data_IF_345074543517
#
_entry.id   IF_345074543517
#
_cell.length_a   1.000
_cell.length_b   1.000
_cell.length_c   1.000
_cell.angle_alpha   90.00
_cell.angle_beta   90.00
_cell.angle_gamma   90.00
#
_symmetry.space_group_name_H-M   'P 1'
#
loop_
_entity.id
_entity.type
_entity.pdbx_description
1 polymer ?
#
# COMPACT_ATOMS: atom_id res chain seq x y z
N UNK A 1 76.58 28.69 74.27
CA UNK A 1 77.62 28.14 74.19
C UNK A 1 77.64 27.64 72.76
N UNK A 2 79.03 27.06 71.76
CA UNK A 2 79.56 26.76 70.62
C UNK A 2 78.79 25.85 69.50
N UNK A 3 79.03 26.14 68.98
CA UNK A 3 79.30 25.38 67.26
C UNK A 3 77.96 25.01 66.28
N UNK A 4 78.25 25.48 65.26
CA UNK A 4 78.79 25.18 63.82
C UNK A 4 78.24 24.24 62.96
N UNK A 5 78.22 24.44 61.48
CA UNK A 5 78.46 23.95 60.34
C UNK A 5 77.45 23.03 59.99
N UNK A 6 76.72 23.41 58.72
CA UNK A 6 77.27 22.36 57.29
C UNK A 6 76.17 22.59 56.25
N UNK A 7 76.67 23.21 55.54
CA UNK A 7 76.51 23.01 53.62
C UNK A 7 75.81 21.48 53.46
N UNK A 8 75.05 21.87 52.35
CA UNK A 8 74.33 21.12 51.22
C UNK A 8 74.15 22.13 50.03
N UNK A 9 74.45 22.16 49.10
CA UNK A 9 74.32 22.56 47.71
C UNK A 9 73.55 21.69 46.53
N UNK A 10 72.40 22.28 46.56
CA UNK A 10 71.51 20.98 45.59
C UNK A 10 71.77 22.72 44.16
N UNK A 11 72.34 21.77 43.02
CA UNK A 11 72.47 22.45 42.02
C UNK A 11 70.76 22.36 41.66
N UNK A 12 70.14 23.52 41.05
CA UNK A 12 69.17 23.42 39.92
C UNK A 12 69.12 23.50 38.87
N UNK A 13 68.61 22.41 37.98
CA UNK A 13 68.75 21.69 36.54
C UNK A 13 67.73 22.35 36.01
N UNK A 14 67.95 23.40 35.47
CA UNK A 14 66.76 24.71 34.29
C UNK A 14 66.13 23.81 33.63
N UNK A 15 65.26 23.06 33.55
CA UNK A 15 64.50 22.43 32.72
C UNK A 15 63.70 23.44 31.84
N UNK A 16 64.10 23.88 30.42
CA UNK A 16 63.37 24.58 29.67
C UNK A 16 62.03 23.77 29.31
N UNK A 17 60.51 24.63 29.67
CA UNK A 17 59.35 24.27 29.10
C UNK A 17 58.90 24.59 27.68
N UNK A 18 59.24 23.87 26.70
CA UNK A 18 58.34 24.53 25.65
C UNK A 18 57.15 23.95 25.59
N UNK A 19 56.19 24.84 25.66
CA UNK A 19 54.82 25.43 25.91
C UNK A 19 54.47 24.65 24.32
N UNK A 20 53.74 24.01 24.48
CA UNK A 20 53.04 23.02 23.05
C UNK A 20 51.67 23.73 22.82
N UNK A 21 51.37 24.28 21.52
CA UNK A 21 50.12 24.95 21.44
C UNK A 21 49.42 24.02 21.35
N UNK A 22 48.13 24.09 22.51
CA UNK A 22 46.91 23.63 21.98
C UNK A 22 46.11 23.27 20.85
N UNK A 23 46.09 22.92 19.96
CA UNK A 23 45.10 22.87 19.37
C UNK A 23 43.80 22.60 19.81
N UNK A 24 43.12 23.63 19.08
CA UNK A 24 41.81 23.63 19.56
C UNK A 24 41.38 22.58 18.25
N UNK A 25 41.13 21.39 18.64
CA UNK A 25 39.80 20.32 18.22
C UNK A 25 38.69 20.67 17.92
N UNK A 26 38.59 21.46 16.70
CA UNK A 26 37.26 22.02 16.18
C UNK A 26 36.27 20.90 15.88
N UNK A 27 35.47 20.97 17.11
CA UNK A 27 34.11 19.63 16.77
C UNK A 27 33.45 19.99 15.75
N UNK A 28 33.42 19.27 14.43
CA UNK A 28 32.24 19.21 13.35
C UNK A 28 31.24 19.38 13.65
N UNK A 29 30.30 20.76 13.14
CA UNK A 29 29.37 21.27 13.35
C UNK A 29 27.97 20.44 12.74
N UNK A 30 27.50 19.59 13.93
CA UNK A 30 26.26 18.60 13.49
C UNK A 30 25.94 18.91 12.00
N UNK A 31 26.22 18.54 11.09
CA UNK A 31 24.86 18.83 9.76
C UNK A 31 23.53 18.47 10.21
N UNK A 32 22.46 19.43 10.40
CA UNK A 32 21.54 18.90 10.14
C UNK A 32 20.87 18.90 9.11
N UNK A 33 20.92 17.33 8.55
CA UNK A 33 20.47 16.83 7.96
C UNK A 33 18.56 17.14 7.54
N UNK A 34 18.09 18.13 7.40
CA UNK A 34 17.01 18.75 7.28
C UNK A 34 15.83 17.31 6.41
N UNK A 35 16.26 16.30 6.95
CA UNK A 35 15.24 15.16 5.58
C UNK A 35 14.13 15.70 5.06
N UNK A 36 13.98 16.37 3.87
CA UNK A 36 12.51 16.44 3.57
C UNK A 36 11.88 15.34 3.44
N UNK A 37 10.01 15.48 3.60
CA UNK A 37 9.43 14.67 3.30
C UNK A 37 9.16 14.06 1.81
N UNK A 38 9.28 12.79 1.33
CA UNK A 38 9.85 12.17 0.30
C UNK A 38 8.42 11.41 0.10
N UNK A 39 7.92 10.55 1.00
CA UNK A 39 7.12 9.63 0.57
C UNK A 39 5.68 10.06 1.67
N UNK A 40 4.43 9.28 1.22
CA UNK A 40 3.02 9.85 0.99
C UNK A 40 2.59 8.93 1.89
N UNK A 41 2.45 8.71 3.67
CA UNK A 41 1.02 7.60 3.81
C UNK A 41 0.21 7.75 3.94
N UNK A 42 -0.63 6.84 3.51
CA UNK A 42 -2.12 7.46 3.23
C UNK A 42 -3.26 6.36 3.30
N UNK A 43 -4.42 6.19 3.89
CA UNK A 43 -5.68 5.20 3.91
C UNK A 43 -5.97 5.04 2.03
N UNK A 44 -5.62 4.10 1.34
CA UNK A 44 -5.99 4.02 0.28
C UNK A 44 -7.06 3.10 -0.31
N UNK A 45 -7.28 2.56 -1.23
CA UNK A 45 -8.20 1.92 -1.71
C UNK A 45 -7.54 0.30 -2.14
N UNK A 46 -7.15 -0.71 -1.78
CA UNK A 46 -7.38 -2.04 -2.01
C UNK A 46 -8.66 -2.69 -2.70
N UNK A 47 -8.20 -2.88 -3.94
CA UNK A 47 -9.17 -3.62 -4.88
C UNK A 47 -8.92 -5.63 -5.11
N UNK A 48 -10.40 -5.80 -4.20
CA UNK A 48 -10.35 -7.19 -4.69
C UNK A 48 -10.92 -7.85 -5.45
N UNK A 49 -10.70 -8.82 -5.83
CA UNK A 49 -11.14 -9.54 -7.12
C UNK A 49 -11.72 -10.90 -6.76
N UNK A 50 -12.70 -11.44 -7.08
CA UNK A 50 -13.41 -12.56 -6.86
C UNK A 50 -13.18 -13.40 -7.70
N UNK A 51 -12.14 -14.76 -7.28
CA UNK A 51 -11.13 -15.57 -8.23
C UNK A 51 -11.68 -16.76 -7.43
N UNK A 52 -13.04 -17.61 -8.11
CA UNK A 52 -13.81 -18.65 -7.75
C UNK A 52 -14.30 -18.78 -6.49
N UNK A 53 -14.64 -17.79 -5.40
CA UNK A 53 -14.71 -17.41 -4.36
C UNK A 53 -13.69 -17.03 -3.38
N UNK A 54 -12.34 -16.64 -3.39
CA UNK A 54 -11.13 -16.12 -2.93
C UNK A 54 -11.26 -14.88 -3.66
N UNK A 55 -11.65 -13.74 -2.47
CA UNK A 55 -11.12 -12.98 -2.92
C UNK A 55 -9.09 -12.29 -2.62
N UNK A 56 -8.97 -12.04 -4.05
CA UNK A 56 -7.72 -12.08 -4.53
C UNK A 56 -7.38 -10.36 -4.36
N UNK A 57 -6.13 -9.62 -3.71
CA UNK A 57 -6.01 -8.22 -4.13
C UNK A 57 -5.35 -8.03 -5.42
N UNK A 58 -5.90 -6.86 -6.02
CA UNK A 58 -5.43 -6.09 -7.59
C UNK A 58 -3.91 -5.62 -7.09
N UNK A 59 -2.95 -6.21 -7.53
CA UNK A 59 -1.47 -5.79 -7.14
C UNK A 59 -1.28 -4.19 -8.45
N UNK A 60 -1.88 -4.62 -9.23
CA UNK A 60 -1.05 -3.37 -10.80
C UNK A 60 -2.18 -3.82 -11.54
N UNK A 61 -1.90 -2.50 -12.26
CA UNK A 61 -2.53 -2.25 -13.90
C UNK A 61 -2.22 -2.17 -14.83
N UNK A 62 -1.86 -3.24 -15.57
CA UNK A 62 -1.58 -2.72 -17.12
C UNK A 62 -2.79 -2.22 -18.21
N UNK A 63 -2.36 -2.11 -19.36
CA UNK A 63 -3.38 -1.37 -20.35
C UNK A 63 -4.45 -1.77 -20.74
N UNK A 64 -4.86 -3.53 -20.38
CA UNK A 64 -5.62 -4.35 -21.08
C UNK A 64 -5.97 -5.29 -19.97
N UNK A 65 -4.64 -5.66 -18.89
CA UNK A 65 -4.81 -6.49 -17.73
C UNK A 65 -4.68 -6.06 -16.62
N UNK A 66 -4.97 -6.70 -15.35
CA UNK A 66 -4.76 -6.38 -14.05
C UNK A 66 -4.09 -7.59 -14.03
N UNK A 67 -3.07 -7.15 -12.41
CA UNK A 67 -2.04 -8.28 -12.25
C UNK A 67 -3.10 -8.51 -10.37
N UNK A 68 -3.52 -10.10 -10.19
CA UNK A 68 -3.99 -10.28 -8.85
C UNK A 68 -3.19 -10.89 -8.17
N UNK A 69 -3.14 -10.40 -6.58
CA UNK A 69 -2.06 -12.01 -6.06
C UNK A 69 -2.68 -12.90 -5.48
N UNK A 70 -2.54 -14.32 -6.09
CA UNK A 70 -3.80 -15.65 -5.76
C UNK A 70 -2.54 -16.53 -4.89
N UNK A 71 -3.00 -17.27 -4.38
CA UNK A 71 -2.27 -18.48 -3.99
C UNK A 71 -1.26 -19.28 -4.59
N UNK A 72 -1.33 -19.30 -5.63
CA UNK A 72 -0.69 -19.91 -6.52
C UNK A 72 0.32 -18.88 -7.41
N UNK A 73 0.30 -17.74 -6.85
CA UNK A 73 1.70 -16.28 -7.33
C UNK A 73 0.43 -15.21 -7.96
N UNK A 74 0.97 -14.33 -8.23
CA UNK A 74 0.54 -13.44 -9.17
C UNK A 74 -0.17 -13.74 -10.77
N UNK A 75 -1.44 -13.72 -10.93
CA UNK A 75 -2.44 -14.13 -11.77
C UNK A 75 -2.63 -12.77 -12.86
N UNK A 76 -2.33 -12.78 -14.16
CA UNK A 76 -2.88 -11.41 -15.59
C UNK A 76 -4.14 -12.11 -15.71
N UNK A 77 -4.92 -11.20 -15.49
CA UNK A 77 -6.31 -11.23 -15.64
C UNK A 77 -6.87 -10.29 -16.69
N UNK A 78 -8.04 -10.43 -17.52
CA UNK A 78 -8.35 -9.26 -18.44
C UNK A 78 -9.24 -8.00 -17.48
N UNK A 79 -9.04 -6.58 -18.24
CA UNK A 79 -9.73 -6.00 -17.16
C UNK A 79 -11.47 -6.12 -16.96
N UNK A 80 -12.19 -6.47 -18.25
CA UNK A 80 -13.15 -6.86 -18.54
C UNK A 80 -13.55 -8.48 -17.20
N UNK A 81 -12.50 -8.61 -16.69
CA UNK A 81 -13.03 -9.69 -15.58
C UNK A 81 -13.60 -9.15 -14.26
N UNK A 82 -13.00 -7.54 -14.34
CA UNK A 82 -13.40 -6.71 -12.85
C UNK A 82 -15.03 -6.76 -12.48
N UNK A 83 -15.68 -7.49 -12.53
CA UNK A 83 -17.12 -7.31 -12.62
C UNK A 83 -17.38 -7.60 -11.07
N UNK A 84 -16.52 -8.50 -10.43
CA UNK A 84 -16.76 -8.74 -8.76
C UNK A 84 -15.41 -8.43 -8.17
N UNK A 85 -15.24 -7.16 -8.25
CA UNK A 85 -14.33 -6.20 -7.38
C UNK A 85 -15.28 -5.50 -6.26
N UNK A 86 -14.52 -6.36 -4.87
CA UNK A 86 -14.85 -5.34 -3.77
C UNK A 86 -13.60 -4.36 -3.73
N UNK A 87 -14.17 -3.53 -2.90
CA UNK A 87 -13.01 -2.29 -2.37
C UNK A 87 -12.84 -2.87 -0.63
N UNK A 88 -11.65 -2.30 -0.08
CA UNK A 88 -11.26 -2.53 0.91
C UNK A 88 -10.13 -1.03 1.26
N UNK A 89 -10.48 -0.50 2.64
CA UNK A 89 -9.55 0.36 2.98
C UNK A 89 -8.13 -0.48 3.42
N UNK A 90 -7.16 0.51 3.36
CA UNK A 90 -5.61 -0.34 3.40
C UNK A 90 -4.85 0.94 3.84
N UNK A 91 -4.12 0.92 4.45
CA UNK A 91 -2.92 1.72 4.58
C UNK A 91 -1.68 1.69 3.14
N UNK A 92 -1.46 2.73 3.05
CA UNK A 92 -0.23 2.37 1.92
C UNK A 92 0.86 3.60 1.57
N UNK A 93 1.87 3.54 1.23
CA UNK A 93 2.76 3.90 1.21
C UNK A 93 3.22 4.32 -0.37
N UNK A 94 3.57 5.15 -0.90
CA UNK A 94 4.28 5.50 -1.95
C UNK A 94 4.84 6.90 -1.95
N UNK A 95 5.72 7.06 -2.97
CA UNK A 95 6.55 8.54 -3.33
C UNK A 95 5.85 9.55 -3.73
N UNK A 96 4.65 8.93 -4.93
CA UNK A 96 3.92 9.31 -6.02
C UNK A 96 2.36 9.85 -5.49
N UNK A 97 2.62 11.70 -6.11
CA UNK A 97 1.40 12.60 -5.16
C UNK A 97 0.61 12.82 -6.81
N UNK A 98 -0.42 12.64 -6.64
CA UNK A 98 -1.57 13.39 -7.35
C UNK A 98 -2.29 14.54 -6.79
N UNK A 99 -2.31 15.76 -7.35
CA UNK A 99 -2.75 16.64 -7.13
C UNK A 99 -4.57 16.59 -7.45
N UNK A 100 -5.64 16.51 -6.61
CA UNK A 100 -7.10 16.51 -7.31
C UNK A 100 -7.24 17.99 -6.95
N UNK A 101 -8.19 18.11 -7.45
CA UNK A 101 -8.66 19.83 -7.29
C UNK A 101 -10.24 19.80 -7.81
N UNK A 102 -11.23 20.40 -7.20
CA UNK A 102 -12.42 20.71 -8.10
C UNK A 102 -13.48 19.54 -8.02
N UNK A 103 -13.00 18.47 -7.03
CA UNK A 103 -13.88 17.11 -7.05
C UNK A 103 -15.34 17.17 -6.55
N UNK A 104 -16.08 17.34 -7.52
CA UNK A 104 -17.49 17.28 -7.28
C UNK A 104 -18.25 15.80 -7.98
N UNK A 105 -19.41 15.40 -7.52
CA UNK A 105 -19.84 14.50 -7.62
C UNK A 105 -22.10 15.17 -7.59
N UNK A 106 -21.99 15.27 -8.95
CA UNK A 106 -23.43 15.77 -9.32
C UNK A 106 -24.45 14.93 -10.04
N UNK A 107 -25.71 14.38 -9.38
CA UNK A 107 -26.76 13.63 -9.62
C UNK A 107 -27.28 14.00 -10.94
N UNK A 108 -27.49 13.43 -12.09
CA UNK A 108 -28.29 13.75 -13.24
C UNK A 108 -29.13 12.54 -13.88
N UNK A 109 -29.32 13.04 -15.02
CA UNK A 109 -29.98 12.49 -15.93
C UNK A 109 -29.41 11.26 -17.42
N UNK A 110 -28.59 10.56 -17.21
CA UNK A 110 -28.11 9.83 -18.28
C UNK A 110 -29.04 10.17 -19.59
N UNK A 111 -28.17 11.25 -20.34
CA UNK A 111 -28.53 11.02 -22.12
C UNK A 111 -28.38 10.04 -22.27
N UNK A 112 -29.36 9.43 -23.32
CA UNK A 112 -29.00 8.47 -24.39
C UNK A 112 -28.24 9.06 -25.57
N UNK A 113 -27.18 8.45 -25.56
CA UNK A 113 -26.22 8.66 -26.94
C UNK A 113 -26.54 7.54 -27.37
N UNK A 114 -27.20 7.40 -28.50
CA UNK A 114 -27.46 6.49 -29.62
C UNK A 114 -25.77 5.99 -30.26
N UNK A 115 -25.39 4.73 -29.77
CA UNK A 115 -25.04 3.68 -30.52
C UNK A 115 -25.20 2.87 -30.50
N UNK A 116 -25.08 1.93 -31.53
CA UNK A 116 -26.06 0.51 -31.82
C UNK A 116 -24.70 -0.31 -31.43
N UNK A 117 -25.45 -1.45 -30.59
CA UNK A 117 -24.89 -3.52 -31.18
C UNK A 117 -26.02 -4.00 -30.60
N UNK A 118 -26.40 -4.65 -31.23
CA UNK A 118 -26.33 -6.40 -31.43
C UNK A 118 -26.50 -7.19 -30.50
N UNK A 119 -26.69 -6.73 -29.23
CA UNK A 119 -26.73 -7.59 -27.98
C UNK A 119 -28.11 -8.26 -27.45
N UNK A 120 -28.90 -8.22 -27.99
CA UNK A 120 -30.27 -8.74 -27.11
C UNK A 120 -30.53 -10.40 -27.52
N UNK A 121 -29.78 -10.96 -28.17
CA UNK A 121 -30.12 -12.02 -28.49
C UNK A 121 -29.34 -13.41 -27.36
N UNK A 122 -28.57 -13.03 -27.03
CA UNK A 122 -27.54 -13.79 -26.48
C UNK A 122 -28.06 -13.92 -24.70
N UNK A 123 -29.09 -12.47 -24.31
CA UNK A 123 -29.49 -12.37 -23.20
C UNK A 123 -30.58 -13.27 -22.63
N UNK A 124 -30.89 -14.06 -23.36
CA UNK A 124 -32.21 -14.98 -23.23
C UNK A 124 -31.40 -16.26 -22.77
N UNK A 125 -30.44 -16.60 -23.39
CA UNK A 125 -29.82 -18.22 -22.63
C UNK A 125 -29.75 -17.82 -21.01
N UNK A 126 -29.05 -16.61 -20.77
CA UNK A 126 -28.17 -16.54 -19.65
C UNK A 126 -29.36 -16.41 -18.39
N UNK A 127 -30.54 -15.46 -18.76
CA UNK A 127 -31.43 -15.63 -17.28
C UNK A 127 -32.26 -16.88 -16.85
N UNK A 128 -32.32 -17.68 -17.77
CA UNK A 128 -33.26 -19.43 -17.50
C UNK A 128 -31.73 -20.15 -16.85
N UNK A 129 -30.46 -19.91 -16.55
CA UNK A 129 -29.39 -20.10 -15.78
C UNK A 129 -29.50 -19.46 -13.97
N UNK A 130 -29.68 -18.27 -14.02
CA UNK A 130 -29.59 -17.72 -13.50
C UNK A 130 -30.64 -17.91 -12.13
N UNK A 131 -31.93 -17.86 -13.01
CA UNK A 131 -32.85 -18.20 -11.70
C UNK A 131 -33.14 -19.44 -11.08
N UNK A 132 -32.21 -20.46 -12.06
CA UNK A 132 -32.00 -21.66 -11.57
C UNK A 132 -30.93 -21.62 -10.49
N UNK A 133 -29.93 -21.19 -10.10
CA UNK A 133 -29.24 -21.07 -9.51
C UNK A 133 -29.53 -20.26 -7.90
N UNK A 134 -30.59 -19.51 -8.26
CA UNK A 134 -31.13 -18.75 -7.02
C UNK A 134 -32.21 -19.53 -6.21
N UNK A 135 -32.89 -20.62 -6.81
CA UNK A 135 -33.04 -21.73 -5.82
C UNK A 135 -32.17 -22.76 -5.05
N UNK A 136 -31.61 -23.04 -6.01
CA UNK A 136 -30.31 -24.20 -5.27
C UNK A 136 -29.82 -23.39 -3.88
N UNK A 137 -29.56 -22.02 -4.49
CA UNK A 137 -28.71 -21.25 -2.62
C UNK A 137 -30.04 -20.68 -1.76
N UNK A 138 -31.33 -21.24 -1.97
CA UNK A 138 -32.28 -20.41 -0.52
C UNK A 138 -32.36 -22.13 -0.41
N UNK A 139 -32.21 -23.21 -0.58
CA UNK A 139 -32.73 -24.41 0.09
C UNK A 139 -31.03 -24.71 0.61
N UNK A 140 -29.81 -23.80 0.11
CA UNK A 140 -29.01 -24.51 1.38
C UNK A 140 -28.31 -23.39 2.47
N UNK A 141 -29.43 -22.45 2.82
CA UNK A 141 -29.37 -21.42 3.35
C UNK A 141 -30.33 -21.87 4.81
N UNK A 142 -31.18 -22.69 4.24
CA UNK A 142 -31.83 -23.49 4.96
C UNK A 142 -31.38 -24.47 5.96
N UNK A 143 -30.54 -25.33 5.44
CA UNK A 143 -30.04 -26.53 6.03
C UNK A 143 -28.84 -25.70 6.78
N UNK A 144 -28.40 -25.15 6.29
CA UNK A 144 -27.56 -24.38 7.64
C UNK A 144 -27.96 -24.14 8.82
N UNK A 145 -28.88 -22.80 8.69
CA UNK A 145 -30.05 -22.60 10.07
C UNK A 145 -30.18 -23.91 10.76
N UNK A 146 -30.41 -25.48 10.51
CA UNK A 146 -31.00 -26.18 11.32
C UNK A 146 -29.54 -26.72 12.18
N UNK A 147 -28.53 -27.14 11.49
CA UNK A 147 -27.36 -27.61 12.05
C UNK A 147 -26.92 -26.30 12.99
N UNK A 148 -27.25 -24.84 12.74
CA UNK A 148 -26.35 -24.19 13.82
C UNK A 148 -27.09 -24.12 15.30
N UNK A 149 -28.51 -24.68 15.14
CA UNK A 149 -29.64 -24.45 16.30
C UNK A 149 -29.21 -25.91 17.15
N UNK A 150 -28.87 -26.93 16.55
CA UNK A 150 -28.31 -28.02 17.12
C UNK A 150 -26.88 -28.12 17.91
N UNK A 151 -26.15 -27.38 17.27
CA UNK A 151 -25.02 -26.91 18.19
C UNK A 151 -24.76 -26.10 19.49
N UNK A 152 -25.84 -25.50 19.21
CA UNK A 152 -25.97 -24.36 20.39
C UNK A 152 -26.73 -24.88 21.60
N UNK A 153 -27.64 -25.91 21.45
CA UNK A 153 -27.86 -26.72 22.00
C UNK A 153 -26.91 -27.61 23.04
N UNK A 154 -26.10 -28.58 22.52
CA UNK A 154 -25.19 -29.08 23.43
C UNK A 154 -23.97 -28.06 23.48
N UNK A 155 -23.83 -26.92 23.60
CA UNK A 155 -22.83 -26.01 24.17
C UNK A 155 -23.37 -25.52 25.04
N UNK A 156 -24.76 -25.78 26.36
CA UNK A 156 -24.83 -25.14 26.89
C UNK A 156 -24.99 -25.59 28.33
N UNK A 157 -24.54 -27.21 28.57
CA UNK A 157 -24.25 -28.08 29.45
C UNK A 157 -23.13 -28.35 30.31
N UNK A 158 -21.79 -27.56 29.57
CA UNK A 158 -20.23 -27.67 30.31
C UNK A 158 -20.15 -26.25 30.18
N UNK A 159 -19.94 -25.12 31.37
CA UNK A 159 -18.93 -24.56 32.54
C UNK A 159 -19.67 -24.25 33.32
N UNK A 160 -19.41 -24.62 34.28
CA UNK A 160 -19.24 -24.55 36.00
C UNK A 160 -17.83 -23.75 36.50
N UNK A 161 -17.82 -22.98 36.79
CA UNK A 161 -16.52 -22.27 37.96
C UNK A 161 -15.17 -22.86 37.65
N UNK A 162 -14.52 -21.26 37.50
CA UNK A 162 -13.54 -21.44 38.79
C UNK A 162 -12.59 -19.50 38.51
N UNK A 163 -12.52 -19.13 40.01
CA UNK A 163 -11.99 -17.26 39.75
C UNK A 163 -10.17 -17.64 39.98
N UNK A 164 -9.57 -16.93 38.64
CA UNK A 164 -8.34 -16.54 39.79
C UNK A 164 -8.29 -15.22 39.42
N UNK A 165 -7.64 -14.66 40.43
CA UNK A 165 -7.31 -13.19 40.61
C UNK A 165 -5.73 -13.26 41.01
N UNK A 166 -4.68 -12.57 40.27
CA UNK A 166 -3.47 -11.46 40.74
C UNK A 166 -3.28 -11.07 39.40
N UNK A 167 -2.80 -9.30 39.77
CA UNK A 167 -2.55 -8.47 39.30
C UNK A 167 -1.32 -8.34 38.15
N UNK A 168 -1.12 -7.87 37.40
CA UNK A 168 -0.12 -6.85 36.23
C UNK A 168 -0.54 -5.67 35.96
N UNK A 169 0.31 -4.96 36.41
CA UNK A 169 0.48 -3.45 36.24
C UNK A 169 -0.04 -2.89 34.68
N UNK A 170 -0.88 -1.99 34.92
CA UNK A 170 -1.39 -0.92 33.90
C UNK A 170 -0.63 -0.52 32.77
N UNK A 171 -0.87 -0.65 31.53
CA UNK A 171 -0.51 0.45 30.60
C UNK A 171 -1.73 -0.05 29.74
N UNK A 172 -2.49 0.71 29.84
CA UNK A 172 -3.72 0.97 29.19
C UNK A 172 -3.06 1.89 28.21
N UNK A 173 -2.86 1.86 26.87
CA UNK A 173 -2.55 2.72 25.72
C UNK A 173 -3.89 3.38 25.99
N UNK A 174 -4.27 4.21 26.21
CA UNK A 174 -5.30 5.79 25.82
C UNK A 174 -5.20 5.72 24.02
N UNK A 175 -5.79 4.62 23.07
CA UNK A 175 -7.19 5.50 22.23
C UNK A 175 -6.60 5.78 20.87
N UNK A 176 -5.89 4.63 19.99
CA UNK A 176 -5.81 4.96 19.09
C UNK A 176 -5.86 3.55 17.44
N UNK A 177 -6.76 2.61 18.35
CA UNK A 177 -7.04 2.03 17.09
C UNK A 177 -7.77 2.12 15.84
N UNK A 178 -7.12 2.53 14.82
CA UNK A 178 -8.21 2.48 13.89
C UNK A 178 -8.64 1.45 13.07
N UNK A 179 -9.73 1.64 13.71
CA UNK A 179 -11.31 1.25 13.40
C UNK A 179 -10.91 1.00 11.30
N UNK A 180 -10.07 -0.16 10.90
CA UNK A 180 -10.68 -0.56 10.03
C UNK A 180 -12.24 -0.82 9.36
N UNK A 181 -13.53 -0.15 9.18
CA UNK A 181 -14.75 -0.22 9.23
C UNK A 181 -14.94 -1.60 8.16
N UNK A 182 -15.49 -2.62 9.00
CA UNK A 182 -15.76 -3.92 8.75
C UNK A 182 -16.79 -4.13 7.44
N UNK A 183 -15.95 -4.12 6.29
CA UNK A 183 -16.93 -4.19 4.71
C UNK A 183 -18.13 -4.62 5.16
N UNK A 184 -18.61 -3.29 4.50
CA UNK A 184 -20.13 -3.54 4.56
C UNK A 184 -20.32 -4.27 3.13
N UNK A 185 -21.47 -5.19 2.96
CA UNK A 185 -21.72 -6.05 1.28
C UNK A 185 -21.68 -5.08 0.82
N UNK A 186 -20.74 -4.84 -0.29
CA UNK A 186 -20.86 -3.99 -1.29
C UNK A 186 -21.24 -4.71 -2.58
N UNK A 187 -22.26 -3.58 -3.03
CA UNK A 187 -23.35 -3.77 -4.54
C UNK A 187 -22.06 -3.42 -5.39
N UNK A 188 -20.71 -4.14 -5.97
CA UNK A 188 -19.81 -3.81 -7.24
C UNK A 188 -21.05 -4.17 -8.36
N UNK A 189 -21.51 -2.74 -8.81
CA UNK A 189 -21.74 -2.67 -10.17
C UNK A 189 -20.35 -2.16 -11.32
N UNK A 190 -20.01 -2.76 -11.98
CA UNK A 190 -18.66 -2.42 -12.92
C UNK A 190 -18.98 -3.32 -14.17
N UNK A 191 -19.29 -2.45 -15.04
CA UNK A 191 -19.29 -2.23 -16.36
C UNK A 191 -20.34 -1.67 -17.59
N UNK A 192 -19.85 -1.37 -18.75
CA UNK A 192 -20.72 -1.00 -19.36
C UNK A 192 -21.53 -1.86 -20.50
N UNK A 193 -20.97 -3.22 -20.08
CA UNK A 193 -22.20 -4.91 -20.08
C UNK A 193 -23.78 -4.23 -19.75
N UNK A 194 -24.48 -3.43 -19.83
CA UNK A 194 -25.85 -2.81 -19.59
C UNK A 194 -26.43 -2.46 -20.91
N UNK A 195 -25.83 -2.63 -21.96
CA UNK A 195 -26.50 -2.21 -22.98
C UNK A 195 -26.94 -4.19 -23.96
N UNK A 196 -27.12 -4.71 -22.87
CA UNK A 196 -28.08 -6.30 -23.17
C UNK A 196 -29.53 -6.26 -23.63
N UNK A 197 -30.40 -5.39 -23.16
CA UNK A 197 -31.59 -5.41 -23.44
C UNK A 197 -31.74 -3.41 -23.82
N UNK A 198 -32.23 -3.60 -25.03
CA UNK A 198 -32.83 -2.39 -25.55
C UNK A 198 -34.42 -2.07 -24.14
N UNK A 199 -34.12 -1.05 -23.43
CA UNK A 199 -35.13 -0.54 -22.50
C UNK A 199 -36.42 -0.52 -22.91
N UNK A 200 -37.34 -0.99 -22.11
CA UNK A 200 -39.28 -0.91 -22.81
C UNK A 200 -39.33 0.81 -22.40
N UNK A 201 -40.31 1.50 -22.93
CA UNK A 201 -40.72 2.93 -22.96
C UNK A 201 -40.50 3.33 -21.14
N UNK A 202 -40.79 2.09 -20.70
CA UNK A 202 -41.62 2.47 -18.91
C UNK A 202 -39.90 2.04 -18.41
N UNK A 203 -38.84 1.83 -18.99
CA UNK A 203 -37.64 1.24 -17.82
C UNK A 203 -36.35 2.41 -18.50
N UNK A 204 -36.54 2.96 -20.00
CA UNK A 204 -36.04 4.31 -19.72
C UNK A 204 -36.22 5.77 -18.33
N UNK A 205 -37.15 5.50 -17.77
CA UNK A 205 -37.22 6.43 -17.02
C UNK A 205 -36.98 5.63 -15.51
N UNK A 206 -36.47 4.27 -15.29
CA UNK A 206 -36.01 4.06 -14.49
C UNK A 206 -33.91 3.89 -14.22
N UNK A 207 -33.64 3.93 -15.52
CA UNK A 207 -32.33 3.81 -15.40
C UNK A 207 -31.52 5.17 -16.09
N UNK A 208 -32.56 5.95 -16.33
CA UNK A 208 -32.34 7.41 -15.95
C UNK A 208 -31.16 7.81 -15.22
N UNK A 209 -31.28 7.42 -14.15
CA UNK A 209 -30.12 7.99 -13.35
C UNK A 209 -28.43 7.63 -13.22
N UNK A 210 -28.10 8.94 -13.22
CA UNK A 210 -26.68 8.54 -13.22
C UNK A 210 -25.88 9.47 -12.66
N UNK A 211 -24.63 9.68 -12.52
CA UNK A 211 -23.70 10.72 -11.44
C UNK A 211 -23.02 11.28 -12.63
N UNK A 212 -22.62 12.46 -12.91
CA UNK A 212 -21.65 13.46 -12.89
C UNK A 212 -20.25 13.54 -12.27
N UNK A 213 -19.38 12.93 -12.48
CA UNK A 213 -18.13 13.12 -11.94
C UNK A 213 -17.21 14.07 -12.91
N UNK A 214 -16.49 14.92 -11.96
CA UNK A 214 -15.38 15.57 -12.32
C UNK A 214 -14.26 15.85 -11.35
N UNK A 215 -13.49 16.12 -11.78
CA UNK A 215 -12.18 16.78 -11.00
C UNK A 215 -11.54 17.51 -11.89
N UNK A 216 -10.37 18.31 -11.68
CA UNK A 216 -8.74 18.34 -12.40
C UNK A 216 -7.69 17.53 -11.46
N UNK A 217 -6.98 17.10 -12.41
CA UNK A 217 -5.94 16.34 -11.51
C UNK A 217 -4.63 16.86 -12.38
N UNK A 218 -3.63 16.91 -11.70
CA UNK A 218 -2.09 17.34 -11.75
C UNK A 218 -1.42 15.60 -11.25
N UNK A 219 -0.26 15.56 -11.45
CA UNK A 219 1.03 14.30 -10.92
C UNK A 219 2.15 15.66 -11.46
N UNK A 220 2.89 15.16 -9.66
CA UNK A 220 4.35 15.83 -10.46
C UNK A 220 5.46 15.17 -11.19
N UNK A 221 5.17 14.03 -11.68
CA UNK A 221 5.50 13.43 -12.87
C UNK A 221 4.45 13.09 -14.09
N UNK A 222 5.42 12.76 -15.48
CA UNK A 222 3.61 12.23 -16.35
C UNK A 222 3.61 10.89 -16.08
N UNK A 223 3.05 10.51 -16.57
CA UNK A 223 2.41 9.10 -15.97
C UNK A 223 1.57 9.01 -17.62
N UNK A 224 1.88 7.79 -18.16
CA UNK A 224 0.94 7.55 -19.22
C UNK A 224 -0.23 6.56 -18.80
N UNK A 225 -1.40 7.10 -19.29
CA UNK A 225 -2.87 6.62 -19.54
C UNK A 225 -3.15 5.28 -17.88
N UNK A 226 -3.17 6.47 -17.08
CA UNK A 226 -3.38 5.75 -15.69
C UNK A 226 -4.80 5.33 -15.92
N UNK A 227 -5.35 4.29 -14.94
CA UNK A 227 -6.33 3.95 -14.22
C UNK A 227 -6.70 4.91 -12.99
N UNK A 228 -7.74 5.79 -13.35
CA UNK A 228 -8.87 6.37 -12.14
C UNK A 228 -10.17 5.10 -11.68
N UNK A 229 -10.46 5.19 -10.75
CA UNK A 229 -11.24 4.49 -9.84
C UNK A 229 -12.11 5.38 -9.07
N UNK A 230 -13.43 5.68 -9.32
CA UNK A 230 -14.27 6.15 -9.08
C UNK A 230 -15.27 5.38 -8.11
N UNK A 231 -14.87 5.82 -6.71
CA UNK A 231 -15.66 5.40 -5.61
C UNK A 231 -16.80 6.13 -5.03
N UNK A 232 -18.33 5.66 -5.34
CA UNK A 232 -19.10 6.69 -4.86
C UNK A 232 -19.85 5.90 -3.51
N UNK A 233 -20.18 6.53 -2.63
CA UNK A 233 -20.89 6.62 -1.62
C UNK A 233 -22.51 6.78 -1.96
N UNK A 234 -23.51 5.88 -2.03
CA UNK A 234 -25.08 6.04 -2.18
C UNK A 234 -25.69 6.12 -1.42
N UNK A 235 -26.94 6.45 -0.86
CA UNK A 235 -27.92 5.63 -0.08
C UNK A 235 -29.16 5.00 -0.67
N UNK A 236 -29.59 4.41 -1.13
CA UNK A 236 -30.74 3.98 -1.89
C UNK A 236 -32.27 4.27 -0.71
N UNK A 237 -33.22 5.09 -1.15
CA UNK A 237 -34.55 5.34 -0.68
C UNK A 237 -35.16 4.55 -0.65
N UNK A 238 -35.02 3.37 -1.79
CA UNK A 238 -36.10 2.45 -1.61
C UNK A 238 -35.38 1.21 -1.39
N UNK A 239 -34.23 1.13 -0.44
CA UNK A 239 -33.60 -0.07 -0.01
C UNK A 239 -33.64 0.50 1.47
N UNK A 240 -33.60 -0.33 2.54
CA UNK A 240 -33.66 0.10 3.95
C UNK A 240 -31.99 -0.61 4.07
N UNK A 241 -31.18 -0.47 2.93
CA UNK A 241 -29.87 -0.78 3.23
C UNK A 241 -29.16 0.96 3.35
N UNK A 242 -27.97 0.67 4.25
CA UNK A 242 -27.40 1.64 5.34
C UNK A 242 -26.82 2.58 3.87
N UNK A 243 -26.02 1.76 3.29
CA UNK A 243 -25.59 2.35 2.44
C UNK A 243 -24.75 1.51 0.79
N UNK A 244 -24.80 2.00 -0.38
CA UNK A 244 -23.89 1.17 -1.01
C UNK A 244 -23.07 2.04 -1.80
N UNK A 245 -21.89 1.20 -1.40
CA UNK A 245 -20.55 1.56 -2.53
C UNK A 245 -20.54 1.56 -4.31
N UNK A 246 -20.79 2.02 -5.23
CA UNK A 246 -20.76 1.97 -6.49
C UNK A 246 -19.06 2.48 -6.90
N UNK A 247 -18.32 1.44 -7.42
CA UNK A 247 -16.85 1.54 -8.10
C UNK A 247 -17.13 1.57 -9.34
N UNK A 248 -16.40 2.67 -10.03
CA UNK A 248 -16.20 2.32 -11.59
C UNK A 248 -15.02 2.97 -11.73
N UNK A 249 -14.36 1.98 -12.91
CA UNK A 249 -13.24 2.06 -13.20
C UNK A 249 -12.83 2.49 -14.53
N UNK A 250 -12.13 3.44 -14.88
CA UNK A 250 -12.01 3.96 -16.35
C UNK A 250 -10.30 4.21 -16.33
N UNK A 251 -10.04 4.10 -18.27
CA UNK A 251 -8.65 4.76 -18.15
C UNK A 251 -8.79 6.12 -18.71
N UNK A 252 -7.87 6.43 -17.35
CA UNK A 252 -7.44 7.89 -17.32
C UNK A 252 -6.59 8.92 -18.89
N UNK A 253 -6.64 9.64 -19.68
CA UNK A 253 -5.78 10.06 -20.55
C UNK A 253 -4.43 10.24 -19.59
N UNK A 254 -3.05 10.29 -20.68
CA UNK A 254 -2.08 10.94 -20.10
C UNK A 254 -2.46 12.49 -18.87
N UNK A 255 -1.50 12.19 -17.90
CA UNK A 255 -1.58 13.22 -16.98
C UNK A 255 0.16 13.66 -16.77
N UNK A 256 0.45 14.91 -16.18
CA UNK A 256 1.24 15.54 -15.54
C UNK A 256 1.34 16.93 -15.03
N UNK A 257 2.32 17.48 -14.85
CA UNK A 257 2.40 18.72 -13.90
C UNK A 257 1.23 19.59 -14.56
N UNK A 258 1.06 19.99 -15.57
CA UNK A 258 0.02 20.55 -15.64
C UNK A 258 -1.74 20.12 -15.45
N UNK A 259 -2.66 20.64 -14.73
CA UNK A 259 -3.67 20.04 -14.65
C UNK A 259 -4.66 19.98 -15.27
N UNK A 260 -5.72 18.65 -15.64
CA UNK A 260 -6.23 18.71 -16.76
C UNK A 260 -7.39 17.91 -16.42
N UNK A 261 -8.65 18.65 -16.52
CA UNK A 261 -10.27 18.23 -16.39
C UNK A 261 -10.46 16.87 -16.80
N UNK A 262 -11.10 16.26 -15.75
CA UNK A 262 -11.53 14.94 -15.92
C UNK A 262 -12.99 15.00 -16.26
N UNK A 263 -13.83 14.74 -16.63
CA UNK A 263 -15.41 14.72 -16.29
C UNK A 263 -16.22 13.07 -16.69
N UNK A 264 -16.70 12.36 -16.05
CA UNK A 264 -17.36 11.02 -16.58
C UNK A 264 -18.85 11.42 -16.28
N UNK A 265 -20.10 10.55 -16.68
CA UNK A 265 -20.60 9.95 -16.57
C UNK A 265 -21.04 8.83 -15.96
N UNK A 266 -21.13 8.70 -14.34
CA UNK A 266 -21.26 7.18 -14.16
C UNK A 266 -22.68 6.54 -14.29
N UNK A 267 -23.13 5.78 -14.75
CA UNK A 267 -24.52 4.90 -14.54
C UNK A 267 -25.25 3.93 -14.03
N UNK A 268 -26.26 3.70 -13.64
CA UNK A 268 -26.89 2.28 -12.90
C UNK A 268 -27.33 3.04 -11.54
N UNK A 269 -27.46 3.78 -10.71
CA UNK A 269 -27.32 4.44 -9.97
C UNK A 269 -29.63 4.18 -9.59
N UNK A 270 -29.75 3.86 -8.53
CA UNK A 270 -30.73 3.54 -8.25
C UNK A 270 -31.66 4.99 -8.16
N UNK A 271 -32.88 5.00 -8.56
CA UNK A 271 -34.06 5.81 -8.21
C UNK A 271 -33.75 7.16 -7.41
N UNK A 272 -33.84 8.18 -7.04
CA UNK A 272 -33.40 9.46 -6.02
C UNK A 272 -32.66 9.02 -5.47
N UNK A 273 -31.64 7.96 -5.50
CA UNK A 273 -30.26 8.09 -5.08
C UNK A 273 -30.22 9.49 -4.41
N UNK A 274 -29.52 9.39 -2.68
CA UNK A 274 -28.62 10.40 -2.35
C UNK A 274 -27.30 10.29 -2.68
N UNK A 275 -25.98 11.06 -2.98
CA UNK A 275 -25.05 11.19 -2.90
C UNK A 275 -24.03 11.26 -1.71
N UNK A 276 -23.60 10.00 -1.00
CA UNK A 276 -23.08 10.73 0.27
C UNK A 276 -21.69 11.17 -0.30
N UNK A 277 -21.38 10.44 -0.64
CA UNK A 277 -19.62 10.35 -0.88
C UNK A 277 -18.88 10.29 -2.49
N UNK A 278 -18.08 11.00 -2.58
CA UNK A 278 -17.46 10.79 -4.15
C UNK A 278 -15.71 10.59 -3.71
N UNK A 279 -14.86 9.66 -3.78
CA UNK A 279 -13.67 9.32 -4.28
C UNK A 279 -13.01 8.87 -5.49
N UNK A 280 -11.89 9.59 -5.49
CA UNK A 280 -10.95 8.87 -6.93
C UNK A 280 -10.05 8.33 -5.76
N UNK A 281 -9.75 6.96 -6.40
CA UNK A 281 -8.00 6.47 -6.38
C UNK A 281 -7.50 6.36 -8.12
N UNK A 282 -6.40 6.47 -7.95
CA UNK A 282 -5.25 6.69 -8.88
C UNK A 282 -4.64 5.47 -9.33
N UNK A 283 -4.35 4.63 -10.24
CA UNK A 283 -3.55 3.56 -10.01
C UNK A 283 -2.47 3.61 -11.67
N UNK A 284 -1.21 2.95 -11.26
CA UNK A 284 -0.69 2.61 -12.39
C UNK A 284 -0.36 1.06 -12.50
N UNK A 285 0.90 0.56 -13.43
CA UNK A 285 1.72 -0.78 -13.47
C UNK A 285 2.69 -0.67 -11.99
N UNK A 286 2.68 -0.19 -11.25
CA UNK A 286 3.70 -0.12 -9.98
C UNK A 286 2.44 0.23 -8.81
N UNK A 287 1.24 0.72 -8.85
CA UNK A 287 0.31 0.75 -7.86
C UNK A 287 -0.58 1.75 -7.68
N UNK A 288 -0.98 2.41 -6.42
CA UNK A 288 -2.04 3.57 -6.18
C UNK A 288 -1.35 4.68 -5.83
N UNK A 289 -1.19 5.77 -6.05
CA UNK A 289 -0.78 7.07 -6.18
C UNK A 289 -1.66 7.70 -4.70
N UNK A 290 -1.18 8.30 -4.27
CA UNK A 290 -1.39 9.14 -3.01
C UNK A 290 -2.46 10.35 -4.03
N UNK A 291 -3.17 11.08 -3.59
CA UNK A 291 -4.16 11.74 -3.80
C UNK A 291 -4.11 12.81 -3.23
N UNK A 292 -4.34 14.46 -3.58
CA UNK A 292 -4.49 15.27 -2.36
C UNK A 292 -5.70 15.38 -1.55
N UNK A 293 -6.91 14.30 -2.01
CA UNK A 293 -7.94 14.44 -1.70
C UNK A 293 -8.22 12.54 -0.79
N UNK A 294 -6.73 11.89 -0.51
CA UNK A 294 -6.90 10.72 0.23
C UNK A 294 -7.53 10.80 1.29
N UNK A 295 -8.08 10.06 2.43
CA UNK A 295 -8.04 9.95 3.54
C UNK A 295 -7.03 10.24 4.29
N UNK A 296 -6.25 10.76 5.78
CA UNK A 296 -5.48 10.30 6.81
C UNK A 296 -4.22 10.45 5.74
N UNK A 297 -3.79 11.35 4.97
CA UNK A 297 -2.34 11.47 4.34
C UNK A 297 -1.21 12.27 5.46
N UNK A 298 -0.33 11.33 5.56
CA UNK A 298 0.85 12.35 6.31
C UNK A 298 1.97 12.10 4.76
N UNK A 299 2.69 13.37 4.72
CA UNK A 299 4.06 13.47 4.51
C UNK A 299 4.91 12.86 5.40
N UNK A 300 5.74 11.44 4.94
CA UNK A 300 6.81 10.92 6.03
C UNK A 300 8.10 10.98 5.23
N UNK A 301 9.46 11.26 5.55
CA UNK A 301 10.69 10.98 5.52
C UNK A 301 10.64 9.67 4.91
N UNK A 302 12.46 9.48 4.48
CA UNK A 302 12.53 8.27 3.75
C UNK A 302 12.75 7.37 5.36
N UNK A 303 13.56 7.84 6.66
CA UNK A 303 13.65 6.60 7.78
C UNK A 303 12.35 6.41 7.94
N UNK A 304 11.43 7.30 8.40
CA UNK A 304 9.98 6.98 8.19
C UNK A 304 9.27 6.17 7.93
N UNK A 305 9.26 5.94 6.53
CA UNK A 305 9.07 5.06 5.42
C UNK A 305 9.47 3.49 5.70
N UNK A 306 10.75 3.87 5.64
CA UNK A 306 11.64 2.51 6.41
C UNK A 306 11.12 1.69 7.64
N UNK A 307 10.86 2.38 8.83
CA UNK A 307 10.07 2.02 9.78
C UNK A 307 8.94 1.59 9.79
N UNK A 308 8.02 2.55 8.87
CA UNK A 308 6.27 1.29 8.71
C UNK A 308 6.99 0.69 8.20
N UNK A 309 7.70 0.18 7.12
CA UNK A 309 7.79 -0.74 6.33
C UNK A 309 8.55 -2.05 7.17
N UNK A 310 9.13 -1.55 7.64
CA UNK A 310 10.25 -3.09 8.75
C UNK A 310 8.83 -3.77 9.33
N UNK A 311 7.66 -2.40 10.14
CA UNK A 311 6.36 -2.84 10.71
C UNK A 311 5.68 -4.14 10.36
N UNK A 312 5.51 -3.60 8.73
CA UNK A 312 4.52 -4.41 8.18
C UNK A 312 5.39 -5.71 7.67
N UNK A 313 6.61 -5.95 7.35
CA UNK A 313 6.93 -6.89 7.14
C UNK A 313 7.41 -7.80 8.54
N UNK A 314 7.60 -7.51 9.52
CA UNK A 314 7.64 -8.17 10.77
C UNK A 314 6.62 -8.78 11.17
N UNK A 315 5.12 -8.13 10.52
CA UNK A 315 3.52 -7.96 11.44
C UNK A 315 3.60 -9.74 10.53
N UNK A 316 3.93 -9.61 8.96
CA UNK A 316 3.23 -10.16 8.27
C UNK A 316 3.90 -11.80 7.77
N UNK A 317 5.36 -11.74 9.33
CA UNK A 317 6.17 -12.74 8.86
C UNK A 317 6.45 -13.24 10.45
N UNK A 318 5.30 -13.17 11.27
CA UNK A 318 5.07 -13.56 12.82
C UNK A 318 5.79 -14.73 12.73
N UNK A 319 6.68 -14.89 13.82
CA UNK A 319 7.19 -16.21 14.18
C UNK A 319 8.00 -16.97 12.91
N UNK A 320 8.67 -15.94 11.50
CA UNK A 320 9.44 -16.76 10.75
C UNK A 320 10.92 -16.33 10.86
N UNK A 321 11.41 -17.55 10.20
CA UNK A 321 13.00 -17.04 10.30
C UNK A 321 13.79 -16.92 9.00
N UNK A 322 14.13 -15.49 8.43
CA UNK A 322 14.10 -15.20 7.24
C UNK A 322 15.83 -14.83 7.25
N UNK A 323 16.36 -14.66 5.93
CA UNK A 323 17.55 -13.40 5.50
C UNK A 323 16.96 -12.35 5.52
N UNK A 324 17.99 -11.50 5.30
CA UNK A 324 17.50 -10.16 4.85
C UNK A 324 17.00 -9.61 3.48
N UNK A 325 16.41 -9.30 3.13
CA UNK A 325 15.87 -8.91 2.00
C UNK A 325 15.71 -7.54 1.04
N UNK A 326 16.04 -7.40 0.16
CA UNK A 326 16.22 -5.65 -0.45
C UNK A 326 14.52 -5.12 -0.46
N UNK A 327 14.43 -4.22 0.28
CA UNK A 327 13.26 -3.05 -0.15
C UNK A 327 12.80 -3.09 -0.90
N UNK A 328 12.22 -3.11 -1.64
CA UNK A 328 11.46 -3.14 -3.44
C UNK A 328 10.80 -1.73 -3.12
N UNK A 329 9.64 -1.44 -1.92
CA UNK A 329 8.97 -0.49 -1.98
C UNK A 329 9.95 1.27 -2.04
N UNK A 330 11.00 1.15 -1.55
CA UNK A 330 11.69 2.13 -1.56
C UNK A 330 12.69 2.03 -2.39
N UNK A 331 12.87 1.23 -3.59
CA UNK A 331 14.10 1.22 -4.67
C UNK A 331 14.21 2.39 -5.29
N UNK A 332 13.25 3.13 -5.48
CA UNK A 332 13.80 4.82 -5.95
C UNK A 332 15.03 5.58 -5.46
N UNK A 333 14.95 5.52 -3.99
CA UNK A 333 15.81 5.63 -3.25
C UNK A 333 17.43 5.53 -3.84
N UNK A 334 17.38 4.30 -4.29
CA UNK A 334 18.94 3.66 -4.88
C UNK A 334 18.89 3.46 -6.29
N UNK A 335 17.75 3.49 -7.37
CA UNK A 335 17.52 2.84 -8.34
C UNK A 335 18.45 4.07 -9.54
N UNK A 336 18.49 5.22 -8.43
CA UNK A 336 19.00 6.62 -9.37
C UNK A 336 20.36 6.50 -8.96
N UNK A 337 21.09 5.63 -8.50
CA UNK A 337 22.36 5.52 -8.35
C UNK A 337 22.83 4.99 -9.74
N UNK A 338 23.75 5.28 -9.82
CA UNK A 338 23.97 5.02 -11.47
C UNK A 338 25.08 3.63 -11.22
N UNK A 339 24.57 2.64 -11.56
CA UNK A 339 25.64 1.09 -11.88
C UNK A 339 26.30 0.80 -13.31
N UNK A 340 26.46 2.33 -13.60
CA UNK A 340 27.62 2.34 -15.32
C UNK A 340 28.55 2.15 -14.49
N UNK A 341 29.55 0.98 -14.78
CA UNK A 341 30.97 0.50 -14.76
C UNK A 341 30.72 -0.23 -13.84
N UNK A 342 29.61 -0.81 -13.06
CA UNK A 342 29.52 -2.38 -12.22
C UNK A 342 28.61 -4.03 -12.91
N UNK A 343 29.68 -4.30 -12.78
CA UNK A 343 29.84 -5.88 -13.59
C UNK A 343 27.96 -6.42 -12.87
N UNK A 344 27.26 -6.51 -13.26
CA UNK A 344 25.70 -7.01 -12.93
C UNK A 344 26.07 -8.38 -12.34
N UNK A 345 27.14 -8.96 -12.68
CA UNK A 345 27.44 -10.63 -12.38
C UNK A 345 28.31 -10.49 -10.91
N UNK A 346 28.99 -9.45 -10.98
CA UNK A 346 29.51 -9.18 -9.40
C UNK A 346 28.78 -9.83 -7.95
N UNK A 347 29.45 -10.93 -7.69
CA UNK A 347 28.93 -11.34 -6.46
C UNK A 347 29.25 -10.52 -5.23
N UNK A 348 28.69 -10.38 -4.26
CA UNK A 348 28.61 -10.01 -3.19
C UNK A 348 28.64 -10.29 -1.59
N UNK A 349 28.79 -9.64 -0.45
CA UNK A 349 27.99 -9.86 0.53
C UNK A 349 27.90 -8.05 1.78
N UNK A 350 26.93 -8.31 1.98
CA UNK A 350 26.55 -7.16 2.67
C UNK A 350 25.99 -7.68 4.33
N UNK A 351 26.29 -7.11 4.90
CA UNK A 351 25.99 -6.91 6.67
C UNK A 351 24.94 -5.99 6.99
N UNK A 352 23.71 -7.17 7.11
CA UNK A 352 22.46 -5.70 7.69
C UNK A 352 22.52 -5.88 8.86
N UNK A 353 21.91 -4.69 9.19
CA UNK A 353 21.20 -4.47 11.09
C UNK A 353 20.42 -5.03 10.86
N UNK A 354 19.46 -5.30 12.17
CA UNK A 354 18.32 -5.00 13.02
C UNK A 354 17.45 -4.22 12.39
N UNK A 355 18.23 -2.90 11.64
CA UNK A 355 17.46 -1.63 11.07
C UNK A 355 17.13 -2.24 9.36
N UNK A 356 17.61 -2.65 9.11
CA UNK A 356 17.30 -3.06 7.22
C UNK A 356 18.69 -1.65 6.89
N UNK A 357 19.41 -1.62 7.32
CA UNK A 357 20.89 -0.71 7.21
C UNK A 357 21.86 -1.52 6.52
N UNK A 358 22.50 -1.49 5.75
CA UNK A 358 23.91 -2.17 4.79
C UNK A 358 25.11 -1.01 5.63
N UNK A 359 25.60 -2.84 6.20
CA UNK A 359 27.01 -2.01 7.05
C UNK A 359 28.41 -2.32 5.88
N UNK A 360 28.94 -3.41 6.25
CA UNK A 360 30.01 -3.64 5.68
C UNK A 360 29.72 -4.40 4.73
N UNK A 361 30.40 -4.19 3.22
CA UNK A 361 30.46 -4.80 2.05
C UNK A 361 31.79 -5.77 1.47
N UNK A 362 31.18 -6.59 1.23
CA UNK A 362 32.61 -7.52 0.82
C UNK A 362 32.49 -8.20 -0.83
N UNK A 363 33.36 -7.77 -1.40
CA UNK A 363 32.82 -8.54 -2.54
C UNK A 363 33.45 -9.86 -3.39
N UNK A 364 32.80 -10.70 -3.77
CA UNK A 364 33.09 -12.37 -3.66
C UNK A 364 33.96 -12.49 -4.93
N UNK A 365 34.99 -13.06 -4.87
CA UNK A 365 35.42 -13.31 -6.34
C UNK A 365 36.08 -11.76 -6.82
N UNK A 366 36.08 -10.51 -6.38
CA UNK A 366 36.40 -9.82 -7.40
C UNK A 366 37.13 -9.70 -8.77
N UNK A 367 36.69 -9.45 -9.89
CA UNK A 367 37.32 -9.67 -10.74
C UNK A 367 38.07 -8.06 -11.03
N UNK A 368 39.47 -8.55 -11.73
CA UNK A 368 40.40 -7.34 -11.33
C UNK A 368 40.08 -6.08 -12.16
N UNK A 369 38.57 -5.77 -12.77
CA UNK A 369 38.50 -4.50 -12.91
C UNK A 369 37.15 -4.11 -12.22
N UNK A 370 36.98 -4.92 -11.17
CA UNK A 370 35.97 -4.23 -10.22
C UNK A 370 35.95 -2.99 -9.42
N UNK A 371 35.11 -2.42 -9.66
CA UNK A 371 35.44 -0.88 -8.97
C UNK A 371 34.60 -0.89 -7.40
N UNK A 372 35.67 -1.86 -6.48
CA UNK A 372 35.31 -1.87 -5.00
C UNK A 372 34.31 -0.85 -4.13
N UNK A 373 35.13 0.49 -4.51
CA UNK A 373 34.39 1.36 -3.97
C UNK A 373 33.03 1.84 -4.61
N UNK A 374 33.40 1.72 -5.71
CA UNK A 374 31.45 2.39 -6.22
C UNK A 374 30.60 0.96 -5.83
N UNK A 375 30.67 -0.20 -5.33
CA UNK A 375 30.18 -1.22 -5.32
C UNK A 375 29.59 -0.88 -3.78
N UNK A 376 30.42 -0.78 -2.84
CA UNK A 376 30.13 -0.48 -1.50
C UNK A 376 29.84 0.97 -1.33
N UNK A 377 29.76 1.69 -1.98
CA UNK A 377 28.97 2.92 -2.01
C UNK A 377 27.67 2.57 -2.52
N UNK A 378 27.39 2.19 -3.47
CA UNK A 378 26.00 1.41 -4.22
C UNK A 378 25.39 0.59 -3.31
N UNK A 379 25.76 -0.15 -2.72
CA UNK A 379 25.40 -1.07 -1.73
C UNK A 379 24.48 -0.61 0.11
N UNK A 380 25.89 0.48 0.37
CA UNK A 380 25.54 1.19 1.06
C UNK A 380 23.84 2.20 1.18
N UNK A 381 23.64 2.22 0.02
CA UNK A 381 22.10 3.00 -0.41
C UNK A 381 21.29 1.89 -0.58
N UNK A 382 21.71 0.97 -0.56
CA UNK A 382 20.38 -0.27 -0.55
C UNK A 382 19.85 -0.57 0.31
N UNK A 383 18.66 -0.41 0.92
CA UNK A 383 17.59 -0.24 2.04
C UNK A 383 17.26 -2.36 2.04
N UNK A 384 17.08 -2.72 3.35
CA UNK A 384 17.01 -3.72 3.09
C UNK A 384 15.75 -4.11 4.56
N UNK A 385 14.69 -5.17 4.12
CA UNK A 385 13.68 -5.63 5.48
C UNK A 385 15.13 -6.29 6.07
N UNK A 386 15.18 -6.24 7.86
CA UNK A 386 16.60 -7.21 8.02
C UNK A 386 16.00 -8.56 7.84
N UNK A 387 16.67 -9.60 8.44
CA UNK A 387 16.96 -10.76 8.81
C UNK A 387 16.04 -10.65 10.01
N UNK A 388 15.32 -11.87 10.30
CA UNK A 388 14.29 -12.17 11.26
C UNK A 388 14.75 -13.86 12.00
N UNK A 389 14.68 -13.25 13.13
CA UNK A 389 14.59 -14.81 14.21
C UNK A 389 13.13 -14.35 14.89
N UNK A 390 12.40 -15.81 14.29
CA UNK A 390 11.26 -16.39 15.43
C UNK A 390 10.19 -14.81 15.33
N UNK A 391 10.17 -14.00 13.56
CA UNK A 391 9.57 -12.82 13.34
C UNK A 391 9.97 -11.60 14.41
N UNK A 392 11.02 -11.59 14.76
CA UNK A 392 11.82 -10.28 15.56
C UNK A 392 13.45 -9.77 14.92
N UNK A 393 13.00 -9.03 14.36
CA UNK A 393 14.26 -8.30 13.79
C UNK A 393 15.81 -8.59 14.25
N UNK A 394 16.67 -8.86 13.10
CA UNK A 394 18.57 -9.62 13.59
C UNK A 394 19.42 -9.13 12.96
N UNK A 395 20.34 -8.49 12.92
CA UNK A 395 21.65 -8.83 12.24
C UNK A 395 21.76 -9.87 11.76
N UNK A 396 21.91 -9.56 10.64
CA UNK A 396 21.80 -10.72 9.26
C UNK A 396 22.83 -10.69 8.15
N UNK A 397 23.27 -11.42 7.03
CA UNK A 397 23.89 -11.42 5.69
C UNK A 397 23.18 -11.31 4.72
N UNK A 398 23.16 -10.55 3.58
CA UNK A 398 22.31 -10.37 2.49
C UNK A 398 23.67 -11.25 1.57
N UNK A 399 23.60 -11.83 0.76
CA UNK A 399 24.22 -12.80 -0.40
C UNK A 399 23.71 -12.56 -1.76
N UNK A 400 24.71 -12.04 -3.10
CA UNK A 400 24.02 -11.91 -4.28
C UNK A 400 24.53 -11.21 -4.97
N UNK A 401 24.09 -10.56 -5.93
CA UNK A 401 24.46 -10.13 -7.53
C UNK A 401 23.49 -8.57 -7.79
N UNK A 402 23.87 -7.49 -8.62
CA UNK A 402 22.80 -6.34 -8.68
C UNK A 402 21.43 -6.83 -9.28
N UNK A 403 21.27 -8.08 -10.08
CA UNK A 403 20.10 -8.53 -10.51
C UNK A 403 19.30 -8.66 -9.42
N UNK A 404 20.12 -9.42 -8.32
CA UNK A 404 19.28 -9.89 -7.00
C UNK A 404 18.44 -8.86 -5.75
N UNK A 405 19.38 -7.40 -6.54
CA UNK A 405 18.29 -6.36 -5.71
C UNK A 405 16.97 -5.94 -6.08
N UNK A 406 17.49 -6.61 -7.20
CA UNK A 406 16.01 -5.25 -8.52
C UNK A 406 14.63 -6.59 -8.18
#
# INVERSE_FOLDING_TARGET
>A
MNFTASSRACRATMGLLTAVPAMAESQPTPVTVTSQPQFQLFVGTELLVDLAGDPAPVESFGRDVFVARTADGPRRLPVETLDQVRVKSRVRLTERLATVTDLRGKPTIARATRSSDTSGQLSRMVMSNLQQQQQSGQDLAIMAAEDQNSALAEMSESYQSRPFDTQMPDLTTSDGSVRVTEASPIAIWQRDDWDRRPPTDREVDAYGNALEVSCEISTSRPVDSPWGAWICLVRDPQRNVRELQVLRLHRLPSLGPAPRRISQQLRGFPPGFELQEVRLALYDEVGEWATSVSPRRYAITAPQAREYLITEYTTDHRRATTPPVPMRDLASLWRELTTSGLSPQQKFRVEIDATGIAGAVELVDPTPTADVEAYQTYLQHVIFYPALSQGSPVAGIFRGTLPDLR
#
